data_IF_749104492436
#
_entry.id   IF_749104492436
#
_cell.length_a   1.000
_cell.length_b   1.000
_cell.length_c   1.000
_cell.angle_alpha   90.00
_cell.angle_beta   90.00
_cell.angle_gamma   90.00
#
_symmetry.space_group_name_H-M   'P 1'
#
loop_
_entity.id
_entity.type
_entity.pdbx_description
1 polymer ?
#
# COMPACT_ATOMS: atom_id res chain seq x y z
N UNK A 1 -11.41 -7.41 8.53
CA UNK A 1 -9.69 -8.34 7.99
C UNK A 1 -9.38 -7.84 6.81
N UNK A 2 -8.37 -7.46 6.49
CA UNK A 2 -7.73 -6.75 5.13
C UNK A 2 -7.27 -7.85 4.71
N UNK A 3 -6.96 -8.73 2.98
CA UNK A 3 -6.52 -9.74 2.67
C UNK A 3 -5.48 -9.67 2.03
N UNK A 4 -4.66 -10.24 2.26
CA UNK A 4 -2.81 -9.48 1.52
C UNK A 4 -2.75 -9.75 0.04
N UNK A 5 -1.96 -9.36 -0.73
CA UNK A 5 -1.12 -10.15 -2.01
C UNK A 5 -1.61 -11.22 -2.16
N UNK A 6 -1.07 -11.86 -1.38
CA UNK A 6 -0.88 -13.76 -2.00
C UNK A 6 -2.28 -14.16 -1.57
N UNK A 7 -3.38 -13.57 -1.38
CA UNK A 7 -4.85 -13.91 -1.25
C UNK A 7 -5.68 -13.03 -2.62
N UNK A 8 -5.56 -12.11 -2.55
CA UNK A 8 -6.36 -11.05 -3.47
C UNK A 8 -5.29 -10.90 -5.18
N UNK A 9 -3.96 -11.26 -5.13
CA UNK A 9 -3.33 -11.68 -6.01
C UNK A 9 -3.11 -9.63 -6.22
N UNK A 10 -2.00 -9.21 -7.21
CA UNK A 10 -1.70 -8.13 -7.19
C UNK A 10 -0.23 -7.93 -7.67
N UNK A 11 0.23 -6.93 -7.58
CA UNK A 11 1.84 -6.35 -7.70
C UNK A 11 1.99 -5.55 -6.19
N UNK A 12 3.63 -6.35 -6.14
CA UNK A 12 4.57 -5.68 -5.46
C UNK A 12 5.88 -4.75 -6.18
N UNK A 13 5.72 -3.77 -5.60
CA UNK A 13 6.58 -3.06 -5.93
C UNK A 13 7.55 -2.40 -5.08
N UNK A 14 8.98 -2.65 -5.54
CA UNK A 14 10.26 -2.03 -4.35
C UNK A 14 10.74 -0.70 -5.66
N UNK A 15 10.90 0.76 -4.89
CA UNK A 15 11.25 1.88 -5.38
C UNK A 15 12.84 2.32 -4.63
N UNK A 16 13.37 3.16 -5.56
CA UNK A 16 14.31 3.99 -5.22
C UNK A 16 14.03 5.34 -5.54
N UNK A 17 14.09 5.39 -4.65
CA UNK A 17 14.13 7.53 -4.50
C UNK A 17 15.29 7.99 -4.93
N UNK A 18 15.57 8.42 -6.64
CA UNK A 18 16.90 9.01 -6.89
C UNK A 18 17.50 10.04 -6.57
N UNK A 19 18.08 10.30 -5.22
CA UNK A 19 18.94 11.15 -4.16
C UNK A 19 20.27 12.06 -5.11
N UNK A 20 20.57 11.80 -6.55
CA UNK A 20 21.04 12.65 -7.68
C UNK A 20 19.71 14.01 -7.49
N UNK A 21 18.93 13.89 -7.87
CA UNK A 21 17.80 14.88 -8.30
C UNK A 21 17.42 15.52 -7.37
N UNK A 22 17.40 14.71 -5.85
CA UNK A 22 16.72 15.86 -4.88
C UNK A 22 17.45 17.26 -4.65
N UNK A 23 16.75 17.74 -4.22
CA UNK A 23 17.24 19.38 -4.04
C UNK A 23 17.72 19.55 -3.10
N UNK A 24 19.15 20.45 -3.09
CA UNK A 24 20.61 20.73 -2.89
C UNK A 24 20.35 20.99 -0.97
N UNK A 25 19.26 21.51 -0.29
CA UNK A 25 18.63 21.67 1.23
C UNK A 25 17.98 20.65 1.67
N UNK A 26 16.89 19.56 0.83
CA UNK A 26 15.87 19.01 1.45
C UNK A 26 16.99 17.45 1.95
N UNK A 27 16.41 16.72 3.31
CA UNK A 27 17.25 15.72 4.09
C UNK A 27 16.33 14.87 2.91
N UNK A 28 16.96 13.62 3.11
CA UNK A 28 16.62 12.29 2.99
C UNK A 28 15.52 11.58 2.98
N UNK A 29 15.45 11.42 4.97
CA UNK A 29 14.27 11.70 5.62
C UNK A 29 12.62 12.11 5.17
N UNK A 30 13.58 13.57 5.25
CA UNK A 30 11.90 14.34 4.73
C UNK A 30 11.15 13.93 3.25
N UNK A 31 12.29 13.80 2.33
CA UNK A 31 11.64 13.05 0.83
C UNK A 31 11.42 11.88 1.14
N UNK A 32 11.81 11.01 1.94
CA UNK A 32 11.28 9.93 1.74
C UNK A 32 9.49 9.99 2.23
N UNK A 33 9.26 10.88 3.54
CA UNK A 33 8.55 10.83 4.35
C UNK A 33 7.39 11.53 3.26
N UNK A 34 7.39 12.16 2.37
CA UNK A 34 6.91 12.82 1.61
C UNK A 34 6.68 11.97 0.46
N UNK A 35 7.66 11.40 -0.17
CA UNK A 35 7.44 10.37 -1.43
C UNK A 35 6.42 9.47 -0.80
N UNK A 36 6.17 8.63 0.43
CA UNK A 36 5.70 7.57 0.83
C UNK A 36 4.36 7.94 1.01
N UNK A 37 3.76 9.59 1.53
CA UNK A 37 2.65 10.17 1.72
C UNK A 37 1.84 10.71 0.17
N UNK A 38 2.95 10.90 -0.88
CA UNK A 38 2.31 11.37 -2.14
C UNK A 38 1.84 10.11 -2.61
N UNK A 39 2.93 8.63 -2.60
CA UNK A 39 2.46 6.97 -3.04
C UNK A 39 1.20 7.02 -2.49
N UNK A 40 1.04 6.70 -1.24
CA UNK A 40 -0.40 6.48 -0.56
C UNK A 40 -1.19 7.44 -1.04
N UNK A 41 -1.29 8.91 -1.03
CA UNK A 41 -3.03 9.43 -1.40
C UNK A 41 -3.06 8.88 -2.92
N UNK A 42 -2.07 8.61 -3.93
CA UNK A 42 -2.31 8.10 -5.50
C UNK A 42 -2.85 6.75 -5.27
N UNK A 43 -2.75 6.09 -4.22
CA UNK A 43 -3.01 4.48 -4.40
C UNK A 43 -4.62 4.59 -3.77
N UNK A 44 -4.77 5.61 -2.57
CA UNK A 44 -6.10 5.58 -1.73
C UNK A 44 -6.93 5.87 -3.11
N UNK A 45 -6.65 7.56 -3.61
CA UNK A 45 -7.51 7.89 -4.96
C UNK A 45 -7.84 7.02 -6.07
N UNK A 46 -6.83 6.19 -6.36
CA UNK A 46 -6.81 4.97 -7.14
C UNK A 46 -8.21 4.12 -6.90
N UNK A 47 -8.22 3.53 -5.40
CA UNK A 47 -9.34 3.01 -5.21
C UNK A 47 -8.97 1.46 -4.42
N UNK A 48 -7.50 1.46 -4.77
CA UNK A 48 -6.55 0.29 -3.67
C UNK A 48 -7.27 0.84 -2.62
N UNK A 49 -7.70 -0.68 -1.70
CA UNK A 49 -7.69 -0.80 -0.41
C UNK A 49 -6.37 -0.16 0.29
N UNK A 50 -6.60 -0.30 1.81
CA UNK A 50 -5.42 0.18 2.72
C UNK A 50 -4.54 -0.93 2.20
N UNK A 51 -3.56 -0.34 1.67
CA UNK A 51 -2.18 -0.87 1.29
C UNK A 51 -1.20 -0.50 1.74
N UNK A 52 0.01 -2.06 2.32
CA UNK A 52 1.19 -1.67 3.02
C UNK A 52 1.98 -0.89 2.31
N UNK A 53 2.35 0.39 2.59
CA UNK A 53 3.43 1.51 2.18
C UNK A 53 4.25 1.53 3.13
N UNK A 54 5.70 1.08 3.04
CA UNK A 54 6.68 0.91 4.25
C UNK A 54 7.62 1.62 3.67
N UNK A 55 9.36 2.78 4.05
CA UNK A 55 10.06 2.56 4.02
C UNK A 55 11.01 0.93 4.05
N UNK A 56 12.04 1.08 3.01
CA UNK A 56 12.94 -0.20 2.90
C UNK A 56 14.27 0.05 3.20
N UNK A 57 14.96 -0.27 4.24
CA UNK A 57 16.25 0.81 3.70
C UNK A 57 16.51 2.06 4.06
N UNK A 58 17.37 2.64 3.30
CA UNK A 58 17.47 4.33 3.48
C UNK A 58 16.38 4.45 2.19
N UNK A 59 16.88 4.06 1.69
CA UNK A 59 16.05 5.00 0.02
C UNK A 59 15.44 4.39 -0.92
N UNK A 60 14.70 3.25 -0.16
CA UNK A 60 13.89 2.50 -0.75
C UNK A 60 12.32 1.99 -0.25
N UNK A 61 10.92 2.18 -1.06
CA UNK A 61 10.25 2.53 -0.64
C UNK A 61 9.29 1.28 -1.41
N UNK A 62 8.60 0.38 -0.23
CA UNK A 62 7.78 -1.12 -0.37
C UNK A 62 6.61 -0.55 -0.71
N UNK A 63 6.07 -1.26 -1.91
CA UNK A 63 4.68 -0.84 -2.33
C UNK A 63 3.51 -1.88 -2.08
N UNK A 64 2.94 -2.28 -1.65
CA UNK A 64 1.25 -3.78 -2.08
C UNK A 64 0.56 -3.51 -2.85
N UNK A 65 -0.05 -3.91 -4.12
CA UNK A 65 -0.77 -2.98 -4.58
C UNK A 65 -1.88 -4.22 -4.90
N UNK A 66 -2.96 -4.49 -3.79
CA UNK A 66 -4.00 -5.87 -4.03
C UNK A 66 -4.77 -5.51 -4.93
N UNK A 67 -5.04 -6.70 -5.83
CA UNK A 67 -6.35 -6.33 -6.66
C UNK A 67 -5.79 -5.37 -8.27
N UNK A 68 -4.67 -4.99 -8.47
CA UNK A 68 -3.81 -4.23 -9.45
C UNK A 68 -2.86 -5.40 -10.02
N UNK A 69 -3.44 -5.92 -11.05
CA UNK A 69 -2.75 -6.92 -11.87
C UNK A 69 -2.09 -6.45 -13.27
N UNK A 70 -2.40 -5.31 -13.40
CA UNK A 70 -1.50 -4.63 -14.70
C UNK A 70 -1.00 -4.20 -14.63
N UNK A 71 0.66 -4.51 -14.59
CA UNK A 71 1.47 -3.44 -14.08
C UNK A 71 2.19 -1.84 -14.66
N UNK A 72 2.00 -2.12 -15.53
CA UNK A 72 2.15 -0.70 -16.40
C UNK A 72 1.18 0.39 -15.53
N UNK A 73 0.33 -0.10 -15.33
CA UNK A 73 -1.51 0.91 -14.96
C UNK A 73 -0.02 1.30 -13.02
N UNK A 74 -0.12 0.33 -12.56
CA UNK A 74 0.31 0.32 -11.67
C UNK A 74 2.02 1.39 -11.18
N UNK A 75 2.57 1.16 -12.38
CA UNK A 75 4.10 2.03 -12.78
C UNK A 75 3.51 3.26 -12.79
N UNK A 76 2.37 3.47 -14.26
CA UNK A 76 1.95 4.70 -14.31
C UNK A 76 1.52 5.55 -12.96
N UNK A 77 1.28 4.66 -12.32
CA UNK A 77 0.06 5.75 -10.80
C UNK A 77 1.75 6.32 -10.46
N UNK A 78 2.17 5.13 -9.81
CA UNK A 78 3.56 5.48 -8.35
C UNK A 78 4.37 5.93 -9.05
N UNK A 79 5.33 5.70 -10.10
CA UNK A 79 6.49 5.76 -10.87
C UNK A 79 6.58 6.89 -11.20
N UNK A 80 5.66 8.30 -11.58
CA UNK A 80 5.45 9.30 -12.49
C UNK A 80 6.01 10.04 -11.52
N UNK A 81 6.93 11.30 -11.64
CA UNK A 81 7.39 12.51 -10.76
C UNK A 81 5.81 13.25 -10.56
N UNK A 82 5.20 13.51 -12.03
CA UNK A 82 3.77 14.17 -12.73
C UNK A 82 4.26 15.86 -11.43
N UNK A 83 5.81 16.00 -12.12
CA UNK A 83 6.16 18.13 -11.99
C UNK A 83 4.87 18.54 -12.57
N UNK A 84 3.89 19.08 -12.41
CA UNK A 84 3.21 20.19 -12.83
C UNK A 84 3.63 21.78 -12.82
N UNK A 85 3.73 22.20 -14.35
CA UNK A 85 4.67 23.73 -14.00
C UNK A 85 3.84 24.21 -15.75
N UNK A 86 3.10 25.48 -14.94
CA UNK A 86 2.72 26.27 -15.84
C UNK A 86 3.73 27.10 -16.32
N UNK A 87 4.54 27.60 -17.75
CA UNK A 87 5.07 28.44 -18.21
C UNK A 87 4.55 29.55 -19.29
N UNK A 88 5.37 30.42 -19.92
CA UNK A 88 5.04 30.91 -21.12
C UNK A 88 5.81 30.14 -22.26
N UNK A 89 4.91 30.08 -22.98
CA UNK A 89 5.59 30.33 -24.38
C UNK A 89 6.47 31.34 -25.07
N UNK A 90 7.86 31.53 -25.53
CA UNK A 90 8.83 31.96 -25.75
C UNK A 90 8.50 32.09 -27.36
N UNK A 91 7.76 33.34 -27.59
CA UNK A 91 7.41 33.69 -29.35
C UNK A 91 8.37 34.81 -29.82
N UNK A 92 9.33 34.58 -29.13
CA UNK A 92 9.95 35.76 -29.50
C UNK A 92 10.55 35.33 -31.39
N UNK A 93 11.16 36.16 -32.14
CA UNK A 93 12.21 35.81 -33.42
C UNK A 93 13.36 34.48 -32.99
N UNK A 94 14.09 34.88 -32.24
CA UNK A 94 15.34 34.31 -31.84
C UNK A 94 14.70 32.29 -30.85
N UNK A 95 13.68 32.26 -30.56
CA UNK A 95 12.75 31.15 -29.98
C UNK A 95 12.01 30.88 -31.35
N UNK A 96 11.49 31.47 -32.28
CA UNK A 96 11.28 30.72 -33.69
C UNK A 96 12.38 30.66 -34.96
N UNK A 97 13.53 30.90 -34.51
CA UNK A 97 14.72 30.47 -35.32
C UNK A 97 14.98 29.38 -34.42
N UNK A 98 15.13 28.89 -33.34
CA UNK A 98 15.80 27.56 -32.65
C UNK A 98 14.66 26.63 -33.11
N UNK A 99 13.26 27.22 -33.40
CA UNK A 99 12.01 25.88 -33.59
C UNK A 99 12.51 25.68 -35.08
N UNK A 100 12.89 26.60 -36.06
CA UNK A 100 12.83 26.12 -37.59
C UNK A 100 14.24 24.65 -37.30
N UNK A 101 15.12 25.00 -36.80
CA UNK A 101 16.14 24.87 -36.70
C UNK A 101 15.97 23.14 -36.56
N UNK A 102 15.29 23.09 -35.27
CA UNK A 102 14.75 21.91 -34.65
C UNK A 102 13.61 20.91 -35.17
N UNK A 103 13.11 21.67 -35.98
CA UNK A 103 11.60 21.17 -36.83
C UNK A 103 12.26 20.36 -38.31
N UNK A 104 13.32 20.74 -38.73
CA UNK A 104 14.53 20.72 -39.66
C UNK A 104 15.27 19.51 -39.57
N UNK A 105 15.14 19.13 -38.01
CA UNK A 105 16.05 17.79 -38.07
C UNK A 105 15.06 16.59 -37.80
N UNK A 106 15.88 15.37 -38.64
CA UNK A 106 15.42 14.30 -38.24
C UNK A 106 15.38 13.26 -37.00
N UNK A 107 16.52 14.07 -36.28
CA UNK A 107 16.82 13.22 -34.92
C UNK A 107 16.52 14.04 -33.48
N UNK A 108 16.34 13.67 -32.86
CA UNK A 108 15.79 14.59 -31.69
C UNK A 108 17.05 15.40 -30.83
N UNK A 109 16.35 16.87 -30.62
CA UNK A 109 17.74 17.75 -30.29
C UNK A 109 18.23 17.85 -28.62
N UNK A 110 18.30 15.92 -28.44
CA UNK A 110 18.89 16.02 -27.12
C UNK A 110 19.90 14.92 -27.76
N UNK A 111 21.24 15.09 -26.78
CA UNK A 111 21.59 13.75 -26.65
C UNK A 111 21.26 12.17 -26.09
N UNK A 112 22.39 11.48 -26.03
CA UNK A 112 21.97 10.03 -25.55
C UNK A 112 21.53 10.11 -24.09
N UNK A 113 22.24 11.69 -23.21
CA UNK A 113 22.09 12.08 -21.64
C UNK A 113 21.11 12.84 -21.38
N UNK A 114 19.86 13.02 -22.32
CA UNK A 114 18.88 14.17 -21.89
C UNK A 114 19.31 15.21 -22.29
N UNK A 115 21.11 15.57 -22.47
CA UNK A 115 21.14 17.37 -22.29
C UNK A 115 20.78 17.82 -24.07
N UNK A 116 20.38 19.30 -24.07
CA UNK A 116 20.03 19.70 -25.47
C UNK A 116 21.60 19.82 -26.09
N UNK A 117 21.55 19.46 -27.32
CA UNK A 117 22.40 19.48 -28.24
C UNK A 117 23.34 20.96 -28.42
N UNK A 118 24.42 20.69 -28.41
CA UNK A 118 25.58 22.26 -27.88
C UNK A 118 25.25 22.97 -29.02
N UNK A 119 24.90 22.85 -30.45
CA UNK A 119 24.28 23.56 -31.40
C UNK A 119 23.26 24.27 -31.11
N UNK A 120 21.89 23.80 -30.55
CA UNK A 120 20.93 24.53 -30.14
C UNK A 120 20.84 24.76 -28.78
N UNK A 121 21.74 24.11 -27.75
CA UNK A 121 21.98 25.63 -26.81
C UNK A 121 22.85 26.96 -26.95
N UNK A 122 23.49 26.96 -27.71
CA UNK A 122 24.02 27.91 -27.98
C UNK A 122 22.94 29.27 -28.67
N UNK A 123 21.77 28.86 -29.04
CA UNK A 123 21.22 30.07 -29.94
C UNK A 123 19.86 30.01 -29.59
N UNK A 124 19.38 29.18 -28.08
CA UNK A 124 18.78 29.60 -27.14
C UNK A 124 18.86 30.56 -26.60
N UNK A 125 17.55 31.16 -26.19
CA UNK A 125 17.10 32.21 -25.44
C UNK A 125 17.53 32.45 -24.05
N UNK A 126 18.35 33.61 -23.65
CA UNK A 126 18.75 32.88 -21.93
C UNK A 126 17.76 33.30 -21.03
N UNK A 127 17.34 31.96 -20.28
CA UNK A 127 16.42 31.86 -19.31
C UNK A 127 15.38 31.20 -19.94
N UNK A 128 15.95 30.44 -21.64
CA UNK A 128 14.90 29.85 -22.22
C UNK A 128 14.54 28.12 -21.98
N UNK A 129 13.90 27.24 -21.93
CA UNK A 129 14.00 25.94 -22.29
C UNK A 129 13.48 25.50 -23.70
N UNK A 130 14.04 24.11 -24.15
CA UNK A 130 13.11 23.61 -25.10
C UNK A 130 12.27 22.28 -24.47
N UNK A 131 10.97 22.15 -25.29
CA UNK A 131 10.28 21.00 -23.77
C UNK A 131 9.69 20.62 -25.42
N UNK A 132 9.51 19.19 -25.19
CA UNK A 132 8.28 18.35 -26.10
C UNK A 132 7.26 18.52 -26.23
N UNK A 133 6.45 18.24 -27.04
CA UNK A 133 4.84 18.71 -27.46
C UNK A 133 4.43 16.65 -26.80
N UNK A 134 3.31 16.50 -25.83
CA UNK A 134 2.83 15.59 -26.25
C UNK A 134 2.72 14.97 -27.32
N UNK A 135 3.02 13.92 -27.75
CA UNK A 135 2.42 13.19 -29.48
C UNK A 135 0.88 13.46 -29.62
N UNK A 136 1.02 13.82 -30.53
CA UNK A 136 -0.37 13.91 -31.34
C UNK A 136 -1.38 12.50 -31.62
N UNK A 137 -2.30 12.56 -31.70
CA UNK A 137 -2.96 11.23 -32.31
C UNK A 137 -2.11 10.40 -33.76
N UNK A 138 -1.89 11.08 -34.15
CA UNK A 138 -1.13 10.58 -35.53
C UNK A 138 -0.07 10.24 -35.82
N UNK A 139 0.82 10.15 -34.62
CA UNK A 139 2.35 10.09 -34.98
C UNK A 139 3.28 10.84 -35.54
N UNK A 140 2.85 12.08 -35.75
CA UNK A 140 3.42 13.12 -36.79
C UNK A 140 4.61 13.51 -35.76
N UNK A 141 6.08 13.78 -36.41
CA UNK A 141 7.02 14.62 -36.48
C UNK A 141 6.68 15.26 -34.27
N UNK A 142 7.49 15.02 -33.98
CA UNK A 142 7.42 15.64 -32.48
C UNK A 142 7.31 17.05 -32.33
N UNK A 143 6.68 17.91 -32.39
CA UNK A 143 6.27 19.42 -32.06
C UNK A 143 7.28 19.83 -30.81
N UNK A 144 8.23 20.73 -30.89
CA UNK A 144 8.81 21.28 -30.07
C UNK A 144 8.60 22.59 -29.18
N UNK A 145 8.17 23.19 -27.84
CA UNK A 145 8.10 24.66 -27.73
C UNK A 145 9.28 24.98 -26.99
N UNK A 146 9.26 26.07 -27.17
CA UNK A 146 10.68 26.86 -26.01
C UNK A 146 9.90 27.66 -25.34
N UNK A 147 10.15 27.28 -23.81
CA UNK A 147 9.48 27.79 -22.73
C UNK A 147 10.10 28.68 -21.93
N UNK A 148 9.65 30.07 -21.48
CA UNK A 148 10.54 30.63 -20.47
C UNK A 148 10.71 29.75 -19.26
N UNK A 149 11.75 30.07 -18.40
CA UNK A 149 12.72 29.41 -17.25
C UNK A 149 11.62 30.00 -15.85
N UNK A 150 11.11 30.71 -15.90
CA UNK A 150 10.26 31.10 -15.16
C UNK A 150 8.82 30.44 -14.68
N UNK A 151 8.73 29.71 -13.48
CA UNK A 151 7.62 29.43 -13.25
C UNK A 151 7.03 29.97 -12.11
N UNK A 152 5.88 30.36 -12.93
CA UNK A 152 4.99 31.30 -11.87
C UNK A 152 3.98 30.07 -10.88
N UNK A 153 3.40 29.59 -11.33
CA UNK A 153 2.96 28.28 -10.40
C UNK A 153 2.86 26.89 -10.68
N UNK A 154 3.14 26.18 -9.78
CA UNK A 154 3.37 24.28 -9.79
C UNK A 154 2.10 24.04 -9.06
N UNK A 155 1.93 22.29 -10.02
CA UNK A 155 0.95 21.30 -9.00
C UNK A 155 0.99 21.32 -7.84
N UNK A 156 1.90 21.94 -6.79
CA UNK A 156 1.77 22.08 -5.34
C UNK A 156 0.96 23.32 -4.98
N UNK A 157 0.19 24.25 -5.91
CA UNK A 157 -0.95 25.07 -5.26
C UNK A 157 -2.25 24.45 -6.35
N UNK A 158 -1.98 23.23 -6.42
CA UNK A 158 -3.36 22.63 -7.01
C UNK A 158 -4.41 22.17 -5.71
N UNK A 159 -5.66 22.96 -5.31
CA UNK A 159 -6.65 22.22 -4.30
C UNK A 159 -7.47 20.96 -4.79
N UNK A 160 -7.52 21.19 -6.35
CA UNK A 160 -7.99 19.71 -7.11
C UNK A 160 -8.05 19.49 -8.42
N UNK A 161 -8.24 18.19 -8.62
CA UNK A 161 -7.72 18.14 -10.41
C UNK A 161 -9.00 16.88 -10.68
N UNK A 162 -9.98 16.81 -11.50
CA UNK A 162 -10.95 16.01 -11.88
C UNK A 162 -11.02 15.72 -13.37
N UNK A 163 -11.29 14.68 -13.61
CA UNK A 163 -11.61 14.75 -15.26
C UNK A 163 -13.31 14.74 -15.59
N UNK A 164 -13.24 16.13 -16.35
CA UNK A 164 -14.48 16.48 -17.00
C UNK A 164 -14.29 15.86 -18.87
N UNK A 165 -15.25 16.26 -19.08
CA UNK A 165 -15.90 16.09 -20.31
C UNK A 165 -16.42 16.74 -21.33
N UNK A 166 -15.76 17.04 -22.13
CA UNK A 166 -15.71 18.77 -23.03
C UNK A 166 -17.28 18.41 -23.64
N UNK A 167 -18.13 19.30 -23.49
CA UNK A 167 -19.11 19.52 -23.69
C UNK A 167 -19.62 19.77 -25.38
N UNK A 168 -18.63 19.79 -26.35
CA UNK A 168 -18.79 20.34 -27.36
C UNK A 168 -18.26 19.34 -28.43
N UNK A 169 -16.86 18.53 -28.39
CA UNK A 169 -16.63 17.19 -29.06
C UNK A 169 -15.93 15.78 -27.73
N UNK A 170 -16.80 16.08 -26.57
CA UNK A 170 -17.03 14.69 -25.67
C UNK A 170 -15.23 14.36 -25.57
N UNK A 171 -14.86 15.01 -25.67
CA UNK A 171 -13.35 14.68 -25.21
C UNK A 171 -13.00 14.52 -23.69
N UNK A 172 -12.33 13.78 -23.26
CA UNK A 172 -11.86 13.87 -21.55
C UNK A 172 -11.29 14.95 -21.63
N UNK A 173 -11.18 15.43 -20.62
CA UNK A 173 -10.20 16.95 -20.00
C UNK A 173 -9.70 17.02 -18.43
N UNK A 174 -9.24 17.79 -17.70
CA UNK A 174 -8.61 17.57 -16.57
C UNK A 174 -9.14 18.97 -16.13
N UNK A 175 -10.32 19.66 -15.33
CA UNK A 175 -10.33 20.90 -14.95
C UNK A 175 -9.52 20.53 -13.47
N UNK A 176 -9.12 21.20 -13.17
CA UNK A 176 -8.39 21.67 -11.95
C UNK A 176 -8.52 23.45 -11.27
N UNK A 177 -8.37 22.88 -9.68
CA UNK A 177 -8.35 24.28 -9.08
C UNK A 177 -7.43 24.72 -7.89
N UNK A 178 -7.01 25.95 -8.34
CA UNK A 178 -5.81 26.11 -7.28
C UNK A 178 -6.25 26.71 -5.82
N UNK A 179 -5.73 26.40 -4.95
CA UNK A 179 -5.85 26.85 -3.27
C UNK A 179 -5.96 28.26 -3.51
N UNK A 180 -6.38 29.42 -2.05
CA UNK A 180 -6.72 30.73 -2.21
C UNK A 180 -5.11 31.39 -3.22
N UNK A 181 -3.91 30.84 -2.73
CA UNK A 181 -2.68 31.34 -2.81
C UNK A 181 -2.24 31.05 -4.16
N UNK A 182 -2.28 30.11 -4.89
CA UNK A 182 -2.04 29.81 -6.01
C UNK A 182 -3.07 30.47 -7.02
N UNK A 183 -4.03 30.65 -6.74
CA UNK A 183 -5.06 31.49 -7.59
C UNK A 183 -5.03 32.69 -7.54
N UNK A 184 -4.35 33.67 -6.69
CA UNK A 184 -3.71 35.05 -6.69
C UNK A 184 -2.66 35.05 -7.48
N UNK A 185 -1.58 34.04 -7.37
CA UNK A 185 -0.51 34.00 -8.51
C UNK A 185 -0.82 34.16 -9.85
N UNK A 186 -1.68 33.20 -9.71
CA UNK A 186 -2.42 32.62 -11.35
C UNK A 186 -2.92 33.88 -11.71
N UNK A 187 -3.97 34.46 -11.16
CA UNK A 187 -4.54 35.58 -11.79
C UNK A 187 -4.25 36.52 -11.98
N UNK A 188 -2.64 37.20 -10.88
CA UNK A 188 -1.82 38.21 -11.08
C UNK A 188 -1.05 37.72 -12.55
N UNK A 189 -0.36 36.58 -13.00
CA UNK A 189 0.53 36.19 -13.98
C UNK A 189 -0.58 36.21 -14.95
N UNK A 190 -1.41 35.45 -15.21
CA UNK A 190 -2.63 35.71 -16.36
C UNK A 190 -2.87 36.99 -17.05
N UNK A 191 -2.79 38.07 -15.69
CA UNK A 191 -3.51 39.68 -16.06
C UNK A 191 -2.63 40.40 -16.24
N UNK A 192 -1.13 40.11 -16.41
CA UNK A 192 -0.09 40.63 -16.47
C UNK A 192 0.25 39.88 -18.47
N UNK A 193 -0.33 38.94 -18.70
CA UNK A 193 0.38 37.99 -20.08
C UNK A 193 -0.88 37.90 -21.27
N UNK A 194 -2.21 38.46 -20.78
CA UNK A 194 -3.03 38.60 -22.16
C UNK A 194 -2.43 38.33 -23.45
N UNK A 195 -3.24 37.59 -24.18
CA UNK A 195 -2.91 36.58 -25.71
C UNK A 195 -1.60 36.57 -25.72
N UNK A 196 -0.46 35.78 -24.71
CA UNK A 196 0.45 35.22 -24.76
C UNK A 196 -0.16 33.53 -24.34
N UNK A 197 0.75 32.36 -24.91
CA UNK A 197 0.68 31.39 -25.25
C UNK A 197 1.37 30.64 -23.62
N UNK A 198 0.33 30.05 -22.85
CA UNK A 198 0.61 29.39 -21.46
C UNK A 198 0.50 27.33 -21.93
N UNK A 199 2.14 27.85 -22.26
CA UNK A 199 2.08 26.21 -22.07
C UNK A 199 1.76 25.34 -20.16
N UNK A 200 1.29 24.17 -20.29
CA UNK A 200 1.30 23.43 -19.06
C UNK A 200 1.92 22.06 -19.73
N UNK A 201 2.95 22.23 -18.59
CA UNK A 201 3.89 21.54 -18.45
C UNK A 201 3.79 19.84 -17.39
N UNK A 202 3.73 19.05 -18.09
CA UNK A 202 4.19 17.72 -17.01
C UNK A 202 5.46 16.76 -17.31
N UNK A 203 6.35 16.85 -16.21
CA UNK A 203 7.55 16.38 -16.13
C UNK A 203 8.41 16.09 -17.36
N UNK A 204 8.58 17.82 -17.95
CA UNK A 204 9.34 18.57 -18.90
C UNK A 204 8.48 17.95 -20.82
N UNK A 205 7.56 17.79 -20.68
CA UNK A 205 6.84 17.55 -21.45
C UNK A 205 5.40 18.48 -21.41
N UNK A 206 5.05 19.22 -22.85
CA UNK A 206 3.85 19.86 -22.71
C UNK A 206 2.94 19.36 -23.20
N UNK A 207 1.62 19.44 -22.68
CA UNK A 207 0.49 18.86 -22.84
C UNK A 207 -0.22 19.45 -23.74
N UNK A 208 -0.27 20.94 -23.03
CA UNK A 208 -1.29 21.60 -24.07
C UNK A 208 -0.51 23.73 -23.90
N UNK A 209 -1.08 24.27 -24.84
CA UNK A 209 -0.19 25.49 -24.75
C UNK A 209 -1.33 26.60 -25.39
N UNK A 210 -2.49 26.51 -24.55
CA UNK A 210 -4.13 27.60 -25.06
C UNK A 210 -3.27 28.74 -24.72
N UNK A 211 -3.90 29.86 -25.47
CA UNK A 211 -3.46 31.26 -25.28
C UNK A 211 -4.30 32.19 -24.24
N UNK A 212 -3.93 33.18 -23.40
CA UNK A 212 -4.35 33.88 -22.10
C UNK A 212 -5.12 34.80 -23.09
N UNK A 213 -6.90 34.47 -22.89
CA UNK A 213 -7.79 35.47 -23.70
C UNK A 213 -7.91 36.43 -22.89
N UNK A 214 -8.32 36.56 -21.58
CA UNK A 214 -8.55 37.25 -20.63
C UNK A 214 -7.55 37.07 -19.17
N UNK A 215 -7.62 37.95 -18.20
CA UNK A 215 -7.25 37.44 -16.70
C UNK A 215 -8.21 36.54 -16.11
N UNK A 216 -7.69 35.67 -15.74
CA UNK A 216 -8.51 33.91 -15.31
C UNK A 216 -8.97 34.23 -13.22
N UNK A 217 -9.84 34.94 -13.02
CA UNK A 217 -10.14 34.87 -11.33
C UNK A 217 -10.50 34.11 -11.01
N UNK A 218 -10.07 33.48 -10.23
CA UNK A 218 -10.24 32.20 -9.02
C UNK A 218 -10.07 31.06 -9.07
N UNK A 219 -8.52 31.07 -9.97
CA UNK A 219 -7.96 30.15 -10.08
C UNK A 219 -8.40 28.71 -10.49
N UNK A 220 -9.23 28.73 -11.57
CA UNK A 220 -9.77 27.36 -12.52
C UNK A 220 -9.03 27.06 -13.49
N UNK A 221 -8.97 25.98 -14.08
CA UNK A 221 -8.73 26.19 -15.60
C UNK A 221 -8.85 24.60 -15.85
N UNK A 222 -8.90 24.47 -17.06
CA UNK A 222 -9.18 23.18 -17.94
C UNK A 222 -7.56 22.73 -18.26
N UNK A 223 -7.47 21.35 -18.24
CA UNK A 223 -5.70 20.97 -19.62
C UNK A 223 -6.65 20.24 -20.34
N UNK A 224 -6.59 20.41 -21.50
CA UNK A 224 -7.20 19.71 -22.77
C UNK A 224 -6.08 19.20 -23.57
N UNK A 225 -6.34 18.14 -24.07
CA UNK A 225 -5.69 17.38 -24.75
C UNK A 225 -5.88 16.07 -25.18
N UNK A 226 -5.29 14.98 -25.90
CA UNK A 226 -5.94 13.76 -26.93
C UNK A 226 -5.53 13.06 -25.40
N UNK A 227 -6.54 12.89 -24.66
CA UNK A 227 -6.25 11.71 -22.98
C UNK A 227 -7.50 10.69 -23.82
N UNK A 228 -6.85 9.84 -23.49
CA UNK A 228 -8.46 8.41 -23.49
C UNK A 228 -8.89 8.75 -21.59
N UNK A 229 -9.71 8.16 -21.71
CA UNK A 229 -10.80 8.55 -19.99
C UNK A 229 -10.00 7.54 -19.64
N UNK A 230 -9.55 7.11 -19.05
CA UNK A 230 -8.12 6.41 -18.43
C UNK A 230 -6.74 6.97 -18.33
N UNK A 231 -6.76 7.82 -19.00
CA UNK A 231 -5.29 8.17 -18.76
C UNK A 231 -5.65 9.43 -18.16
N UNK A 232 -6.53 10.25 -18.71
CA UNK A 232 -7.00 11.62 -17.81
C UNK A 232 -7.69 11.12 -16.00
N UNK A 233 -7.95 10.15 -15.95
CA UNK A 233 -8.10 9.77 -14.54
C UNK A 233 -6.97 8.92 -13.95
N UNK A 234 -6.35 8.69 -14.73
CA UNK A 234 -5.04 8.51 -14.10
C UNK A 234 -3.87 9.78 -13.81
N UNK A 235 -3.97 10.42 -14.57
CA UNK A 235 -2.96 11.78 -14.38
C UNK A 235 -4.37 12.93 -13.73
N UNK A 236 -5.28 13.01 -13.19
CA UNK A 236 -6.17 13.77 -12.27
C UNK A 236 -5.66 13.25 -11.40
N UNK A 237 -5.54 12.11 -10.93
CA UNK A 237 -5.20 10.98 -9.51
C UNK A 237 -3.70 12.07 -9.27
N UNK A 238 -2.70 11.71 -10.01
CA UNK A 238 -1.71 12.02 -9.95
C UNK A 238 -1.04 13.36 -9.55
N UNK A 239 -1.96 14.49 -10.21
CA UNK A 239 -2.25 15.56 -9.87
C UNK A 239 -2.46 16.28 -8.68
N UNK A 240 -3.33 15.64 -8.54
CA UNK A 240 -4.38 16.13 -6.95
C UNK A 240 -3.46 15.27 -5.79
N UNK A 241 -2.41 14.04 -6.30
CA UNK A 241 -1.65 13.77 -5.01
C UNK A 241 -0.63 14.54 -4.69
N UNK A 242 0.07 15.22 -5.89
CA UNK A 242 1.46 16.41 -5.44
C UNK A 242 1.78 15.18 -6.49
N UNK A 243 3.49 16.48 -6.57
CA UNK A 243 4.60 16.13 -7.36
C UNK A 243 5.74 15.31 -6.05
N UNK A 244 6.30 14.25 -6.43
CA UNK A 244 7.39 13.32 -5.93
C UNK A 244 8.65 14.39 -5.52
N UNK A 245 9.21 14.36 -4.67
CA UNK A 245 10.58 14.96 -4.34
C UNK A 245 11.77 14.65 -5.45
N UNK A 246 11.65 13.36 -5.82
CA UNK A 246 12.49 13.40 -6.70
C UNK A 246 12.09 12.01 -7.32
N UNK A 247 12.57 11.79 -8.64
CA UNK A 247 12.14 10.81 -9.32
C UNK A 247 12.15 9.23 -8.77
N UNK A 248 11.51 8.31 -8.87
CA UNK A 248 11.70 7.00 -8.19
C UNK A 248 12.13 6.09 -9.31
N UNK A 249 12.65 5.16 -9.27
CA UNK A 249 13.08 4.01 -10.26
C UNK A 249 12.63 2.24 -9.68
N UNK A 250 12.25 1.60 -10.49
CA UNK A 250 11.71 0.26 -9.77
C UNK A 250 12.89 -0.19 -9.90
N UNK A 251 13.31 -1.09 -8.41
CA UNK A 251 14.10 -1.93 -8.67
C UNK A 251 14.04 -3.52 -8.33
N UNK A 252 12.45 -3.78 -7.85
CA UNK A 252 12.14 -4.74 -8.04
C UNK A 252 10.27 -4.78 -8.27
N UNK A 253 9.87 -5.91 -8.93
CA UNK A 253 8.84 -5.89 -9.23
C UNK A 253 8.22 -7.48 -9.51
N UNK A 254 7.32 -7.53 -8.47
CA UNK A 254 6.42 -9.32 -8.15
C UNK A 254 5.20 -9.31 -8.56
N UNK A 255 4.63 -9.72 -9.86
CA UNK A 255 3.04 -9.90 -9.57
C UNK A 255 2.74 -11.28 -9.62
N UNK A 256 1.53 -11.29 -8.72
CA UNK A 256 0.90 -12.38 -8.37
C UNK A 256 -0.32 -12.27 -8.09
N UNK A 257 -0.67 -13.69 -9.36
CA UNK A 257 -1.78 -13.41 -10.20
C UNK A 257 -3.29 -14.06 -9.67
N UNK A 258 -4.29 -13.49 -9.79
CA UNK A 258 -5.03 -13.75 -8.91
C UNK A 258 -5.61 -15.25 -8.59
N UNK A 259 -5.18 -15.79 -9.83
CA UNK A 259 -5.74 -17.30 -9.84
C UNK A 259 -4.87 -18.66 -9.19
N UNK A 260 -3.64 -17.89 -8.93
CA UNK A 260 -2.60 -18.99 -8.15
C UNK A 260 -3.03 -18.31 -6.44
N UNK A 261 -3.62 -17.36 -5.89
CA UNK A 261 -4.09 -17.27 -4.69
C UNK A 261 -5.15 -17.89 -4.19
N UNK A 262 -6.35 -17.99 -5.59
CA UNK A 262 -7.90 -18.29 -5.02
C UNK A 262 -7.49 -19.97 -4.48
N UNK A 263 -6.99 -20.84 -5.85
CA UNK A 263 -6.92 -22.19 -5.54
C UNK A 263 -5.95 -22.73 -4.50
N UNK A 264 -4.99 -22.14 -3.94
CA UNK A 264 -4.53 -22.29 -3.10
C UNK A 264 -4.93 -22.10 -1.43
N UNK A 265 -6.08 -20.86 -1.43
CA UNK A 265 -6.69 -20.36 -0.72
C UNK A 265 -7.88 -21.85 -0.30
N UNK A 266 -8.11 -22.36 -1.36
CA UNK A 266 -9.52 -23.12 -1.50
C UNK A 266 -8.98 -24.52 -0.98
N UNK A 267 -7.87 -24.70 -1.43
CA UNK A 267 -7.21 -25.84 -1.39
C UNK A 267 -6.93 -26.47 0.66
N UNK A 268 -5.72 -25.06 0.82
CA UNK A 268 -5.62 -24.64 2.11
C UNK A 268 -6.71 -24.37 3.17
N UNK A 269 -7.61 -23.91 3.20
CA UNK A 269 -9.35 -23.66 3.72
C UNK A 269 -9.26 -25.31 4.14
N UNK A 270 -9.70 -25.95 2.68
CA UNK A 270 -10.66 -27.31 2.93
C UNK A 270 -9.51 -28.09 3.93
N UNK A 271 -7.70 -28.19 3.29
CA UNK A 271 -7.30 -29.00 4.46
C UNK A 271 -7.28 -28.88 6.17
N UNK A 272 -7.59 -27.83 6.00
CA UNK A 272 -7.42 -26.67 7.34
C UNK A 272 -8.85 -27.39 8.07
N UNK A 273 -10.09 -27.07 7.64
CA UNK A 273 -11.10 -27.29 8.11
C UNK A 273 -11.63 -29.04 8.36
N UNK A 274 -10.59 -29.75 7.25
CA UNK A 274 -10.67 -31.22 7.57
C UNK A 274 -10.27 -32.06 9.00
N UNK A 275 -8.63 -31.04 8.60
CA UNK A 275 -7.76 -31.24 9.87
C UNK A 275 -8.32 -30.79 11.44
N UNK A 276 -8.95 -29.77 11.43
CA UNK A 276 -9.75 -29.13 12.53
C UNK A 276 -10.93 -30.27 12.98
N UNK A 277 -12.04 -30.18 12.31
CA UNK A 277 -12.93 -31.65 12.45
C UNK A 277 -12.32 -32.78 13.50
N UNK A 278 -10.89 -33.20 12.47
CA UNK A 278 -10.72 -34.54 12.67
C UNK A 278 -9.94 -34.42 14.71
N UNK A 279 -9.30 -32.88 14.80
CA UNK A 279 -8.90 -32.79 16.30
C UNK A 279 -10.36 -33.11 17.10
N UNK A 280 -11.11 -31.85 16.54
CA UNK A 280 -12.40 -31.84 17.73
C UNK A 280 -12.88 -33.09 17.82
N UNK A 281 -13.10 -33.91 17.28
CA UNK A 281 -13.52 -35.66 16.93
C UNK A 281 -12.85 -36.01 17.93
N UNK A 282 -11.31 -36.11 18.34
CA UNK A 282 -10.43 -36.64 18.57
C UNK A 282 -11.03 -36.34 20.11
N UNK A 283 -10.81 -35.27 20.29
CA UNK A 283 -10.76 -34.42 21.65
C UNK A 283 -12.12 -35.03 22.25
N UNK A 284 -12.99 -35.39 21.82
CA UNK A 284 -14.92 -35.57 21.93
C UNK A 284 -15.04 -37.30 22.24
N UNK A 285 -13.80 -37.97 21.40
CA UNK A 285 -13.82 -39.80 21.89
C UNK A 285 -12.68 -39.60 23.48
N UNK A 286 -11.53 -39.38 23.00
CA UNK A 286 -10.37 -39.64 23.64
C UNK A 286 -10.72 -38.95 25.17
N UNK A 287 -10.90 -37.40 25.30
CA UNK A 287 -11.48 -36.88 26.40
C UNK A 287 -12.71 -36.74 26.77
N UNK A 288 -14.07 -36.61 26.30
CA UNK A 288 -14.82 -37.46 26.82
C UNK A 288 -15.86 -35.47 27.08
N UNK A 289 -15.92 -35.38 28.47
CA UNK A 289 -16.26 -34.36 29.25
C UNK A 289 -15.95 -33.10 28.95
N UNK A 290 -13.94 -33.57 29.45
CA UNK A 290 -13.07 -32.77 29.22
C UNK A 290 -12.95 -32.83 27.72
N UNK A 291 -13.09 -33.19 26.86
CA UNK A 291 -12.81 -33.10 25.29
C UNK A 291 -13.61 -31.72 25.18
N UNK A 292 -15.33 -31.99 25.59
CA UNK A 292 -15.98 -30.61 25.07
C UNK A 292 -15.57 -29.46 25.58
N UNK A 293 -15.28 -29.36 26.89
CA UNK A 293 -14.38 -28.02 27.91
C UNK A 293 -13.76 -27.95 26.75
N UNK A 294 -12.52 -28.61 26.50
CA UNK A 294 -11.43 -28.23 25.40
C UNK A 294 -12.07 -27.34 24.32
N UNK A 295 -12.92 -28.08 23.50
CA UNK A 295 -13.46 -27.59 22.33
C UNK A 295 -14.04 -26.41 22.32
N UNK A 296 -14.84 -26.24 23.10
CA UNK A 296 -15.53 -24.50 23.69
C UNK A 296 -14.23 -23.58 23.99
N UNK A 297 -13.42 -23.99 24.59
CA UNK A 297 -11.87 -23.14 24.89
C UNK A 297 -11.52 -23.02 23.52
N UNK A 298 -11.67 -23.70 22.46
CA UNK A 298 -10.79 -23.54 21.20
C UNK A 298 -11.84 -23.12 20.44
N UNK A 299 -12.77 -22.98 20.30
CA UNK A 299 -13.98 -22.48 19.32
C UNK A 299 -13.71 -20.63 19.85
N UNK A 300 -13.47 -20.41 21.69
CA UNK A 300 -13.89 -19.24 22.20
C UNK A 300 -12.24 -18.77 21.69
N UNK A 301 -11.13 -19.28 22.00
CA UNK A 301 -9.93 -19.01 20.90
C UNK A 301 -9.82 -18.37 19.71
N UNK A 302 -10.62 -19.25 18.95
CA UNK A 302 -10.97 -18.88 17.37
C UNK A 302 -11.34 -17.52 16.98
N UNK A 303 -12.50 -17.58 18.19
CA UNK A 303 -13.47 -16.01 18.18
C UNK A 303 -12.89 -14.59 18.49
N UNK A 304 -11.69 -14.88 19.74
CA UNK A 304 -11.07 -13.72 20.25
C UNK A 304 -9.85 -13.51 19.50
N UNK A 305 -9.60 -14.62 18.69
CA UNK A 305 -8.52 -14.27 17.67
C UNK A 305 -8.82 -13.36 16.43
N UNK A 306 -10.20 -13.67 16.19
CA UNK A 306 -10.36 -12.86 14.88
C UNK A 306 -10.95 -11.72 15.13
N UNK A 307 -11.80 -11.40 16.78
CA UNK A 307 -11.92 -10.40 17.45
C UNK A 307 -10.53 -9.01 17.34
N UNK A 308 -9.77 -9.92 18.25
CA UNK A 308 -8.25 -9.03 17.56
C UNK A 308 -7.92 -8.64 16.51
N UNK A 309 -7.51 -9.76 15.62
CA UNK A 309 -7.52 -8.99 14.13
C UNK A 309 -7.96 -8.37 13.60
N UNK A 310 -9.61 -8.23 13.70
CA UNK A 310 -10.38 -7.43 13.23
C UNK A 310 -10.46 -5.89 14.06
N UNK A 311 -10.11 -5.91 15.43
CA UNK A 311 -9.95 -4.66 15.95
C UNK A 311 -8.43 -4.01 15.93
N UNK A 312 -7.66 -4.48 15.42
CA UNK A 312 -6.28 -4.19 15.12
C UNK A 312 -5.97 -3.93 13.42
N UNK A 313 -7.28 -4.12 12.65
CA UNK A 313 -6.89 -3.59 11.36
C UNK A 313 -5.85 -4.79 10.50
N UNK A 314 -5.68 -5.50 11.35
CA UNK A 314 -4.45 -7.07 11.08
C UNK A 314 -4.94 -7.13 9.61
N UNK A 315 -4.36 -7.36 8.32
CA UNK A 315 -4.00 -8.10 7.16
C UNK A 315 -4.20 -9.94 7.64
N UNK A 316 -4.72 -10.23 6.72
CA UNK A 316 -4.69 -12.04 6.85
C UNK A 316 -4.15 -12.45 5.46
N UNK A 317 -2.50 -12.77 5.50
CA UNK A 317 -1.86 -13.45 4.63
C UNK A 317 -1.90 -14.96 4.54
N UNK A 318 -1.24 -15.30 3.27
CA UNK A 318 -1.36 -17.09 3.56
C UNK A 318 -0.65 -17.70 4.24
N UNK A 319 0.49 -16.93 4.67
CA UNK A 319 1.25 -17.27 5.64
C UNK A 319 0.79 -17.05 7.00
N UNK A 320 0.13 -15.50 7.46
CA UNK A 320 -0.95 -15.21 8.50
C UNK A 320 -2.07 -16.87 8.74
N UNK A 321 -2.31 -17.47 7.75
CA UNK A 321 -3.31 -18.20 7.89
C UNK A 321 -2.76 -19.39 8.65
N UNK A 322 -1.52 -19.78 8.28
CA UNK A 322 -0.51 -20.88 8.77
C UNK A 322 -0.31 -20.78 10.29
N UNK A 323 -0.27 -19.31 10.30
CA UNK A 323 0.22 -19.11 11.87
C UNK A 323 -0.57 -18.94 12.77
N UNK A 324 -2.38 -18.63 12.17
CA UNK A 324 -3.51 -19.28 12.82
C UNK A 324 -3.66 -20.31 13.23
N UNK A 325 -2.80 -21.81 11.96
CA UNK A 325 -3.40 -22.85 12.62
C UNK A 325 -2.06 -23.15 13.70
N UNK A 326 -1.17 -22.78 13.50
CA UNK A 326 0.18 -23.26 14.61
C UNK A 326 -0.55 -22.93 15.99
N UNK A 327 -0.87 -21.49 16.22
CA UNK A 327 -1.59 -21.35 17.13
C UNK A 327 -2.81 -21.96 17.78
N UNK A 328 -3.57 -22.36 17.15
CA UNK A 328 -5.27 -23.42 17.46
C UNK A 328 -4.19 -24.50 17.66
N UNK A 329 -3.03 -25.40 17.03
CA UNK A 329 -2.54 -26.51 17.55
C UNK A 329 -1.80 -26.48 18.79
N UNK A 330 -1.24 -25.48 18.95
CA UNK A 330 -1.08 -25.09 20.41
C UNK A 330 -1.58 -24.65 21.38
N UNK A 331 -3.09 -24.22 21.55
CA UNK A 331 -3.74 -23.88 22.10
C UNK A 331 -4.34 -25.04 22.88
N UNK A 332 -4.28 -26.33 21.46
CA UNK A 332 -4.92 -27.82 21.70
C UNK A 332 -4.22 -28.53 22.70
N UNK A 333 -2.73 -28.60 22.99
CA UNK A 333 -1.67 -29.16 22.93
C UNK A 333 -1.83 -28.72 24.73
N UNK A 334 -1.89 -27.61 24.89
CA UNK A 334 -1.77 -26.52 25.78
C UNK A 334 -3.29 -27.60 27.18
N UNK A 335 -4.51 -27.51 26.38
CA UNK A 335 -5.69 -27.97 27.16
C UNK A 335 -5.55 -29.72 27.05
N UNK A 336 -4.34 -30.44 26.40
CA UNK A 336 -4.31 -31.81 26.64
C UNK A 336 -3.38 -32.28 27.45
N UNK A 337 -2.49 -31.45 27.36
CA UNK A 337 -1.46 -31.11 28.30
C UNK A 337 -1.84 -30.87 30.24
N UNK A 338 -2.96 -30.13 30.42
CA UNK A 338 -4.01 -29.50 31.21
C UNK A 338 -4.93 -31.30 31.47
N UNK A 339 -5.11 -32.17 30.84
CA UNK A 339 -6.01 -33.15 30.75
C UNK A 339 -5.06 -34.49 31.21
N UNK A 340 -4.18 -34.38 30.62
CA UNK A 340 -3.36 -35.51 31.11
C UNK A 340 -2.36 -35.43 32.55
N UNK A 341 -2.71 -34.10 32.54
CA UNK A 341 -2.30 -33.52 34.20
C UNK A 341 -3.36 -33.96 35.20
N UNK A 342 -4.24 -33.77 34.73
CA UNK A 342 -5.75 -34.41 35.98
C UNK A 342 -6.03 -35.23 35.82
N UNK A 343 -5.73 -36.00 34.90
CA UNK A 343 -5.75 -37.69 34.71
C UNK A 343 -4.96 -38.55 35.83
N UNK A 344 -3.55 -37.89 35.68
CA UNK A 344 -2.30 -38.51 36.26
C UNK A 344 -2.68 -38.05 38.03
N UNK A 345 -3.39 -37.23 38.43
CA UNK A 345 -3.91 -36.94 39.59
C UNK A 345 -4.89 -37.65 40.39
N UNK A 346 -5.64 -38.34 39.31
CA UNK A 346 -6.80 -38.86 39.31
C UNK A 346 -6.29 -40.00 39.91
N UNK A 347 -5.18 -40.69 39.21
CA UNK A 347 -4.55 -42.14 39.28
C UNK A 347 -4.00 -41.92 40.67
N UNK A 348 -3.16 -41.06 41.02
CA UNK A 348 -3.05 -40.53 42.38
C UNK A 348 -4.28 -40.80 43.85
N UNK A 349 -5.07 -40.79 43.50
CA UNK A 349 -6.36 -41.28 44.26
C UNK A 349 -6.55 -39.56 45.08
N UNK A 350 -5.88 -38.46 44.76
CA UNK A 350 -6.64 -36.97 45.17
C UNK A 350 -7.83 -36.97 45.73
N UNK A 351 -8.28 -36.60 46.80
CA UNK A 351 -9.75 -35.55 46.50
C UNK A 351 -10.14 -34.43 45.30
N UNK A 352 -11.34 -35.30 44.77
CA UNK A 352 -11.33 -34.02 43.22
C UNK A 352 -11.68 -32.97 43.25
N UNK A 353 -12.11 -32.15 44.43
CA UNK A 353 -11.80 -30.51 44.98
C UNK A 353 -10.31 -30.49 44.50
N UNK A 354 -9.13 -30.82 44.71
CA UNK A 354 -7.70 -30.78 44.88
C UNK A 354 -6.81 -31.33 43.63
N UNK A 355 -7.65 -32.08 42.73
CA UNK A 355 -7.48 -31.81 41.17
C UNK A 355 -7.11 -30.80 40.46
N UNK A 356 -8.12 -30.28 40.40
CA UNK A 356 -8.42 -28.97 38.87
C UNK A 356 -7.07 -28.42 39.29
N UNK A 357 -6.96 -27.74 40.88
CA UNK A 357 -5.94 -26.67 40.80
C UNK A 357 -4.66 -27.05 41.14
N UNK A 358 -4.09 -28.08 41.33
CA UNK A 358 -2.50 -28.83 41.31
C UNK A 358 -2.20 -29.11 40.37
N UNK A 359 -3.21 -29.76 39.19
CA UNK A 359 -3.25 -30.16 37.72
C UNK A 359 -2.95 -28.18 36.82
N UNK A 360 -3.58 -27.50 37.30
CA UNK A 360 -3.01 -26.32 36.55
C UNK A 360 -2.25 -25.78 37.04
N UNK A 361 -2.04 -25.67 38.43
CA UNK A 361 -0.42 -25.04 38.85
C UNK A 361 0.77 -26.09 38.75
N UNK A 362 0.49 -27.62 38.03
CA UNK A 362 1.98 -28.10 37.64
C UNK A 362 1.92 -28.14 36.19
N UNK A 363 1.00 -27.70 35.37
CA UNK A 363 0.74 -27.73 33.70
C UNK A 363 1.74 -26.00 33.52
N UNK A 364 1.01 -25.02 34.39
CA UNK A 364 1.16 -23.84 33.99
C UNK A 364 2.60 -23.41 33.44
N UNK A 365 3.52 -23.85 34.36
CA UNK A 365 5.27 -23.83 34.15
C UNK A 365 5.26 -24.26 32.25
N UNK A 366 4.88 -25.75 32.10
CA UNK A 366 5.32 -26.06 30.61
C UNK A 366 4.80 -25.20 29.64
N UNK A 367 3.29 -24.93 30.12
CA UNK A 367 2.39 -24.13 29.11
C UNK A 367 3.45 -22.89 28.99
N UNK A 368 2.98 -22.09 29.85
CA UNK A 368 4.38 -21.23 29.88
C UNK A 368 5.66 -20.84 29.35
N UNK A 369 6.04 -21.82 29.24
CA UNK A 369 7.45 -21.52 29.06
C UNK A 369 7.79 -22.35 27.47
N UNK A 370 6.50 -22.90 26.54
CA UNK A 370 6.46 -23.53 25.33
C UNK A 370 5.83 -21.70 24.79
N UNK A 371 5.34 -21.59 25.46
CA UNK A 371 4.26 -19.94 24.44
C UNK A 371 5.12 -19.04 24.60
N UNK A 372 5.77 -18.53 25.62
CA UNK A 372 7.17 -17.54 25.77
C UNK A 372 8.17 -18.17 25.16
N UNK A 373 8.76 -18.89 24.80
CA UNK A 373 9.70 -19.05 23.54
C UNK A 373 9.80 -18.73 21.94
N UNK A 374 8.28 -19.23 22.30
CA UNK A 374 7.17 -19.19 20.50
C UNK A 374 7.38 -17.50 20.23
N UNK A 375 6.62 -16.40 21.34
CA UNK A 375 6.61 -15.21 21.33
C UNK A 375 7.98 -14.93 20.87
N UNK A 376 8.70 -15.12 21.76
CA UNK A 376 10.27 -14.39 21.50
C UNK A 376 10.64 -14.59 19.82
N UNK A 377 10.60 -15.86 19.17
CA UNK A 377 11.02 -16.15 17.90
C UNK A 377 9.68 -15.05 17.19
N UNK A 378 8.55 -15.02 17.64
CA UNK A 378 7.47 -14.11 16.52
C UNK A 378 7.80 -12.66 16.76
N UNK A 379 8.39 -12.60 17.94
CA UNK A 379 8.68 -10.85 17.78
C UNK A 379 9.98 -10.27 16.86
N UNK A 380 11.37 -11.76 16.42
CA UNK A 380 12.31 -11.13 15.71
C UNK A 380 11.49 -11.34 14.74
N UNK A 381 10.79 -12.17 14.07
CA UNK A 381 9.71 -12.59 12.96
C UNK A 381 9.11 -11.21 12.39
N UNK A 382 8.11 -10.09 13.77
CA UNK A 382 7.69 -9.13 13.35
C UNK A 382 8.60 -7.56 13.44
N UNK A 383 9.66 -7.94 13.89
CA UNK A 383 10.87 -6.74 13.78
C UNK A 383 11.84 -7.09 12.53
N UNK A 384 12.35 -7.91 12.25
CA UNK A 384 13.06 -8.11 10.99
C UNK A 384 12.63 -8.89 9.42
N UNK A 385 11.28 -9.61 10.12
CA UNK A 385 10.47 -9.57 8.73
C UNK A 385 9.84 -8.96 7.60
N UNK A 386 10.02 -9.21 6.42
CA UNK A 386 8.99 -7.99 5.43
C UNK A 386 7.72 -8.48 4.99
N UNK A 387 6.37 -7.99 4.96
CA UNK A 387 5.63 -8.36 4.24
C UNK A 387 4.75 -9.40 4.65
N UNK A 388 4.58 -10.78 4.07
CA UNK A 388 3.77 -11.69 4.67
C UNK A 388 4.19 -12.47 5.90
N UNK A 389 5.69 -12.55 6.17
CA UNK A 389 6.51 -12.77 7.56
C UNK A 389 5.89 -11.86 8.94
N UNK A 390 5.90 -10.91 8.48
CA UNK A 390 5.41 -10.13 9.84
C UNK A 390 3.70 -10.15 10.19
N UNK A 391 2.93 -10.84 9.11
CA UNK A 391 1.55 -11.19 8.95
C UNK A 391 1.24 -12.20 10.09
N UNK A 392 2.50 -13.35 9.21
CA UNK A 392 2.73 -14.60 10.13
C UNK A 392 3.01 -14.03 11.73
N UNK A 393 3.70 -13.23 11.89
CA UNK A 393 4.32 -13.04 13.23
C UNK A 393 3.54 -12.44 14.23
N UNK A 394 2.19 -11.45 13.81
CA UNK A 394 1.08 -11.08 14.18
C UNK A 394 0.23 -12.09 14.66
N UNK A 395 -0.16 -12.60 13.30
CA UNK A 395 -1.21 -13.61 13.99
C UNK A 395 -0.84 -15.03 15.10
N UNK A 396 0.27 -15.50 14.92
CA UNK A 396 0.99 -16.27 15.82
C UNK A 396 1.04 -15.89 17.32
N UNK A 397 1.35 -14.61 17.11
CA UNK A 397 1.61 -13.62 18.50
C UNK A 397 -0.28 -13.27 19.37
N UNK A 398 -0.56 -12.70 18.53
CA UNK A 398 -2.28 -12.75 19.17
C UNK A 398 -2.85 -14.05 19.38
N UNK A 399 -2.55 -15.28 18.31
CA UNK A 399 -3.09 -16.13 19.00
C UNK A 399 -2.66 -17.30 19.92
N UNK A 400 -1.40 -16.96 20.18
CA UNK A 400 -0.47 -17.74 21.35
C UNK A 400 -1.09 -17.12 22.56
N UNK A 401 -1.30 -15.54 22.72
CA UNK A 401 -2.09 -14.50 23.84
C UNK A 401 -3.51 -15.02 24.06
N UNK A 402 -4.01 -15.05 23.07
CA UNK A 402 -5.92 -15.93 23.38
C UNK A 402 -5.52 -16.95 24.00
N UNK A 403 -4.77 -17.45 23.14
CA UNK A 403 -4.90 -19.47 23.41
C UNK A 403 -4.83 -19.76 24.49
N UNK A 404 -3.24 -18.93 25.39
CA UNK A 404 -3.30 -18.97 26.46
C UNK A 404 -4.01 -19.13 27.35
N UNK A 405 -4.77 -17.62 27.56
CA UNK A 405 -5.72 -17.14 28.13
C UNK A 405 -7.37 -18.26 28.29
N UNK A 406 -7.32 -18.58 26.71
CA UNK A 406 -8.59 -19.69 27.02
C UNK A 406 -8.03 -20.61 27.56
N UNK A 407 -6.91 -21.21 27.40
CA UNK A 407 -6.62 -22.78 27.87
C UNK A 407 -6.50 -23.03 29.09
N UNK A 408 -6.17 -21.47 29.99
CA UNK A 408 -6.01 -21.74 31.08
C UNK A 408 -7.22 -21.33 31.94
N UNK A 409 -7.43 -19.95 31.39
CA UNK A 409 -8.08 -19.08 32.48
C UNK A 409 -10.01 -19.38 32.03
N UNK A 410 -10.00 -19.95 30.71
CA UNK A 410 -11.35 -20.15 30.68
C UNK A 410 -12.03 -21.27 30.76
N UNK A 411 -11.22 -22.54 30.36
CA UNK A 411 -11.74 -23.71 31.05
C UNK A 411 -11.31 -24.20 32.65
N UNK A 412 -10.40 -23.50 33.31
CA UNK A 412 -10.29 -23.44 34.62
C UNK A 412 -11.38 -23.07 35.10
N UNK A 413 -12.10 -22.04 34.65
CA UNK A 413 -13.23 -21.69 35.46
C UNK A 413 -14.65 -22.52 34.78
N UNK A 414 -14.63 -22.93 33.90
CA UNK A 414 -15.81 -24.29 33.34
C UNK A 414 -15.76 -25.65 34.39
N UNK A 415 -14.02 -25.94 34.54
CA UNK A 415 -14.29 -26.83 35.31
C UNK A 415 -14.46 -26.79 37.01
N UNK A 416 -13.67 -25.44 37.74
CA UNK A 416 -14.74 -25.52 38.88
C UNK A 416 -15.93 -25.06 39.02
N UNK A 417 -16.70 -24.49 37.98
CA UNK A 417 -18.03 -24.12 37.87
C UNK A 417 -18.82 -25.58 38.01
N UNK A 418 -18.20 -26.54 37.04
CA UNK A 418 -18.46 -28.13 37.04
C UNK A 418 -18.71 -29.18 38.26
N UNK A 419 -17.30 -28.23 38.87
CA UNK A 419 -17.46 -29.13 40.40
C UNK A 419 -18.20 -28.61 41.46
N UNK A 420 -18.47 -27.36 41.34
CA UNK A 420 -19.39 -26.76 42.27
C UNK A 420 -20.79 -27.01 42.14
N UNK A 421 -21.17 -27.67 40.71
CA UNK A 421 -22.36 -28.44 40.54
C UNK A 421 -22.40 -29.78 40.37
N UNK A 422 -21.50 -30.56 40.65
CA UNK A 422 -21.59 -32.06 40.28
C UNK A 422 -19.80 -32.31 40.83
N UNK A 423 -19.91 -32.38 42.29
CA UNK A 423 -18.69 -32.73 42.97
C UNK A 423 -18.07 -34.31 43.53
N UNK A 424 -18.86 -35.38 42.37
CA UNK A 424 -18.76 -36.11 42.41
C UNK A 424 -17.83 -37.18 41.55
N UNK A 425 -18.01 -36.40 40.02
CA UNK A 425 -17.37 -36.85 38.95
C UNK A 425 -16.95 -35.62 38.03
N UNK A 426 -16.03 -36.46 37.48
CA UNK A 426 -14.88 -35.55 36.68
C UNK A 426 -14.50 -36.66 35.38
N UNK A 427 -15.29 -36.49 34.57
CA UNK A 427 -15.20 -37.39 33.26
C UNK A 427 -14.18 -36.65 32.66
N UNK A 428 -13.03 -36.92 32.42
CA UNK A 428 -12.22 -37.01 31.69
C UNK A 428 -11.15 -37.86 31.42
#
# INVERSE_FOLDING_TARGET
MNLGLDLRGGTHLLLELDVAKLEKKEKLNDAMARAIEIIRNRVDQYGVGETPISRQGERWISVDLPGISNTEEAENLIGKTALLEFRLVNTANEAQAVLSKVDGMDEPPFDKKGALLPEIAKMMPKGAMLCKAAPGPDGEKARYYVLEAVVPVTGAYLESARVETDQQFGTPSIGFTFNKEGGKLFEEFTGANVNKYLAIVLDGVVHSAPVIKSRIGGGSGVIEGSFTMEEARNLAIILRAGALPAPVNIIEKRVVGPGLGEDSIKKGLSSAAIGFIIVVAFMLVYYRAGGFVANIALALNFLFLAAAMSYFGATLTLPGIAGVILSLAMAIDANVLILERMREELLLSKPVAMVIPTSYDKAWSAILDSNVTTWIAAIFLFQFGSGPVKGFAVTLTIGLLVGMFTSVFVTRAIYEFWLTSNPKELSI
#
